data_IF_701652844352
#
_entry.id   IF_701652844352
#
_cell.length_a   1.000
_cell.length_b   1.000
_cell.length_c   1.000
_cell.angle_alpha   90.00
_cell.angle_beta   90.00
_cell.angle_gamma   90.00
#
_symmetry.space_group_name_H-M   'P 1'
#
loop_
_entity.id
_entity.type
_entity.pdbx_description
1 polymer ?
#
# COMPACT_ATOMS: atom_id res chain seq x y z
N UNK A 1 28.21 -31.21 24.84
CA UNK A 1 28.99 -30.32 23.38
C UNK A 1 29.19 -28.83 23.71
N UNK A 2 30.59 -28.90 23.05
CA UNK A 2 30.94 -27.56 22.64
C UNK A 2 30.56 -26.77 21.53
N UNK A 3 29.66 -26.20 21.32
CA UNK A 3 29.24 -25.15 19.91
C UNK A 3 30.12 -24.60 20.01
N UNK A 4 31.49 -24.57 18.94
CA UNK A 4 32.63 -23.55 18.78
C UNK A 4 32.22 -22.82 17.91
N UNK A 5 31.71 -21.41 18.27
CA UNK A 5 31.34 -20.27 17.25
C UNK A 5 32.66 -19.97 16.82
N UNK A 6 33.02 -19.86 15.30
CA UNK A 6 34.05 -19.39 14.58
C UNK A 6 33.32 -18.12 14.10
N UNK A 7 34.05 -16.73 14.05
CA UNK A 7 34.01 -16.07 13.75
C UNK A 7 33.95 -15.73 12.14
N UNK A 8 32.88 -15.60 11.34
CA UNK A 8 33.12 -15.55 9.76
C UNK A 8 32.81 -14.33 9.46
N UNK A 9 33.07 -13.95 7.68
CA UNK A 9 32.72 -13.11 7.13
C UNK A 9 31.83 -13.42 6.57
N UNK A 10 30.41 -12.38 6.42
CA UNK A 10 29.40 -12.47 5.42
C UNK A 10 29.11 -11.62 4.60
N UNK A 11 28.94 -11.32 4.00
CA UNK A 11 28.54 -10.88 2.62
C UNK A 11 27.33 -9.82 3.09
N UNK A 12 27.29 -8.95 3.88
CA UNK A 12 25.75 -8.12 4.26
C UNK A 12 25.35 -6.99 3.00
N UNK A 13 25.95 -6.39 2.19
CA UNK A 13 25.37 -5.80 0.99
C UNK A 13 26.70 -5.81 -0.17
N UNK A 14 25.69 -6.10 -1.38
CA UNK A 14 26.22 -6.09 -2.77
C UNK A 14 26.77 -4.14 -3.41
N UNK A 15 27.39 -3.88 -3.43
CA UNK A 15 27.65 -2.94 -4.20
C UNK A 15 26.87 -2.74 -5.92
N UNK A 16 26.38 -1.35 -5.58
CA UNK A 16 25.61 -0.95 -6.75
C UNK A 16 26.60 0.51 -7.36
N UNK A 17 27.12 -0.10 -8.64
CA UNK A 17 27.91 1.14 -8.73
C UNK A 17 27.18 2.47 -9.60
N UNK A 18 25.57 1.89 -9.96
CA UNK A 18 24.76 2.93 -10.41
C UNK A 18 24.00 3.48 -9.20
N UNK A 19 24.22 2.92 -8.31
CA UNK A 19 23.21 3.91 -6.82
C UNK A 19 23.26 5.34 -7.27
N UNK A 20 22.38 6.08 -7.33
CA UNK A 20 21.77 7.47 -7.27
C UNK A 20 21.42 7.96 -5.92
N UNK A 21 20.96 8.93 -6.49
CA UNK A 21 19.52 9.74 -5.32
C UNK A 21 18.56 9.67 -5.85
N UNK A 22 17.73 9.85 -5.10
CA UNK A 22 15.99 9.91 -5.51
C UNK A 22 15.96 11.20 -5.72
N UNK A 23 15.10 11.25 -6.75
CA UNK A 23 14.80 12.62 -7.96
C UNK A 23 13.27 13.11 -6.78
N UNK A 24 12.87 13.90 -6.45
CA UNK A 24 11.58 14.41 -5.80
C UNK A 24 11.05 15.53 -7.20
N UNK A 25 9.71 15.62 -7.81
CA UNK A 25 9.47 16.76 -8.28
C UNK A 25 8.22 17.44 -7.84
N UNK A 26 8.15 18.33 -7.27
CA UNK A 26 7.14 19.14 -6.35
C UNK A 26 6.61 20.46 -7.24
N UNK A 27 4.87 20.37 -7.16
CA UNK A 27 4.65 21.47 -7.53
C UNK A 27 3.46 21.92 -6.52
N UNK A 28 3.12 22.80 -6.10
CA UNK A 28 1.68 23.46 -5.47
C UNK A 28 1.61 24.75 -5.83
N UNK A 29 0.18 24.55 -5.90
CA UNK A 29 -0.60 25.91 -6.17
C UNK A 29 -2.27 25.96 -5.01
N UNK A 30 -1.97 26.95 -4.27
CA UNK A 30 -2.52 27.50 -3.48
C UNK A 30 -3.70 28.94 -3.48
N UNK A 31 -4.46 28.75 -3.20
CA UNK A 31 -5.63 30.07 -3.27
C UNK A 31 -6.04 30.53 -1.68
N UNK A 32 -5.66 31.75 -1.42
CA UNK A 32 -6.45 32.34 -0.49
C UNK A 32 -7.55 33.24 -0.53
N UNK A 33 -8.38 33.49 0.21
CA UNK A 33 -10.15 34.28 0.06
C UNK A 33 -10.01 34.44 1.09
N UNK A 34 -10.43 35.71 1.49
CA UNK A 34 -10.94 36.61 2.10
C UNK A 34 -12.14 37.27 2.29
N UNK A 35 -13.25 37.19 2.84
CA UNK A 35 -14.48 37.24 2.36
C UNK A 35 -15.48 37.72 3.49
N UNK A 36 -15.81 38.98 3.37
CA UNK A 36 -16.83 39.67 4.00
C UNK A 36 -16.35 39.88 5.95
N UNK A 37 -15.23 40.00 5.83
CA UNK A 37 -14.09 40.20 7.09
C UNK A 37 -14.50 39.15 7.94
N UNK A 38 -15.09 38.05 7.65
CA UNK A 38 -15.96 37.18 8.79
C UNK A 38 -15.18 35.66 8.02
N UNK A 39 -15.04 35.21 6.75
CA UNK A 39 -14.91 33.97 6.63
C UNK A 39 -13.26 33.98 5.52
N UNK A 40 -12.26 33.47 6.02
CA UNK A 40 -11.23 33.21 4.91
C UNK A 40 -11.14 31.36 4.70
N UNK A 41 -10.74 31.54 3.68
CA UNK A 41 -10.35 30.53 2.82
C UNK A 41 -9.03 30.34 2.02
N UNK A 42 -8.24 29.06 2.77
CA UNK A 42 -7.20 28.63 2.10
C UNK A 42 -7.66 27.51 1.07
N UNK A 43 -7.13 27.13 -0.08
CA UNK A 43 -7.88 25.78 -0.99
C UNK A 43 -6.04 25.41 -1.38
N UNK A 44 -5.01 24.45 -1.28
CA UNK A 44 -4.07 24.42 -2.02
C UNK A 44 -4.00 22.54 -2.77
N UNK A 45 -3.57 23.09 -3.68
CA UNK A 45 -3.46 21.31 -5.02
C UNK A 45 -2.17 21.42 -4.52
N UNK A 46 -1.94 19.89 -4.69
CA UNK A 46 -0.09 19.83 -4.29
C UNK A 46 0.01 18.24 -5.24
N UNK A 47 1.02 18.14 -5.45
CA UNK A 47 1.65 17.13 -6.89
C UNK A 47 3.00 16.86 -6.48
N UNK A 48 3.19 15.77 -5.86
CA UNK A 48 4.67 14.48 -6.34
C UNK A 48 5.12 14.06 -6.89
N UNK A 49 5.88 13.98 -7.67
CA UNK A 49 6.09 12.95 -8.81
C UNK A 49 7.75 12.42 -8.70
N UNK A 50 8.33 11.09 -7.99
CA UNK A 50 9.53 10.54 -7.51
C UNK A 50 10.02 10.24 -8.45
N UNK A 51 11.18 9.96 -8.48
CA UNK A 51 12.04 8.86 -9.76
C UNK A 51 13.39 8.28 -8.73
N UNK A 52 14.18 7.10 -9.28
CA UNK A 52 14.96 6.26 -8.63
C UNK A 52 14.28 6.44 -7.40
N UNK A 53 13.44 5.77 -6.89
CA UNK A 53 13.29 5.26 -5.26
C UNK A 53 14.30 3.94 -5.34
N UNK A 54 14.31 3.70 -4.62
CA UNK A 54 16.11 2.40 -4.06
C UNK A 54 14.56 1.36 -3.43
N UNK A 55 14.79 0.42 -4.46
CA UNK A 55 13.98 -1.16 -4.00
C UNK A 55 14.94 -2.29 -4.43
N UNK A 56 14.34 -2.97 -3.73
CA UNK A 56 15.21 -4.28 -3.86
C UNK A 56 14.73 -5.34 -4.87
N UNK A 57 15.76 -5.48 -5.27
CA UNK A 57 15.51 -6.14 -6.88
C UNK A 57 14.65 -7.66 -7.00
N UNK A 58 13.48 -7.67 -7.65
CA UNK A 58 12.93 -8.91 -7.30
C UNK A 58 13.04 -10.24 -8.11
N UNK A 59 13.90 -9.58 -9.34
CA UNK A 59 14.00 -10.63 -10.62
C UNK A 59 15.73 -11.11 -10.65
N UNK A 60 16.23 -11.49 -9.32
CA UNK A 60 17.24 -12.04 -8.99
C UNK A 60 16.72 -13.40 -8.54
N UNK A 61 16.59 -14.35 -9.27
CA UNK A 61 16.82 -15.92 -8.91
C UNK A 61 17.32 -16.29 -7.50
N UNK A 62 16.62 -16.75 -6.80
CA UNK A 62 17.01 -17.51 -5.24
C UNK A 62 18.32 -18.54 -5.76
N UNK A 63 18.14 -19.04 -6.57
CA UNK A 63 19.12 -20.06 -7.15
C UNK A 63 20.81 -19.59 -7.20
N UNK A 64 20.58 -18.30 -7.88
CA UNK A 64 22.32 -17.57 -7.61
C UNK A 64 22.75 -17.60 -6.09
N UNK A 65 22.34 -18.10 -5.09
CA UNK A 65 22.76 -18.00 -3.79
C UNK A 65 23.38 -16.76 -3.16
N UNK A 66 23.21 -16.07 -3.32
CA UNK A 66 22.87 -14.36 -2.89
C UNK A 66 22.79 -14.45 -1.44
N UNK A 67 23.86 -14.12 -0.28
CA UNK A 67 23.39 -13.94 1.46
C UNK A 67 22.74 -12.68 1.64
N UNK A 68 22.87 -11.97 0.42
CA UNK A 68 21.35 -10.05 0.34
C UNK A 68 20.87 -10.10 -0.69
N UNK A 69 19.37 -10.12 -1.06
CA UNK A 69 19.30 -9.53 -2.19
C UNK A 69 19.73 -7.76 -2.55
N UNK A 70 20.37 -7.65 -4.03
CA UNK A 70 20.79 -6.32 -4.21
C UNK A 70 19.65 -5.36 -4.45
N UNK A 71 20.38 -3.77 -4.20
CA UNK A 71 18.99 -2.57 -3.85
C UNK A 71 19.21 -2.33 -5.32
N UNK A 72 18.28 -1.45 -5.90
CA UNK A 72 18.56 -0.73 -6.97
C UNK A 72 17.58 0.40 -7.31
N UNK A 73 18.09 1.75 -8.02
CA UNK A 73 17.21 2.48 -7.64
C UNK A 73 16.44 2.71 -9.08
N UNK A 74 15.19 1.68 -9.07
CA UNK A 74 14.25 1.40 -9.96
C UNK A 74 13.05 1.82 -10.08
N UNK A 75 12.62 2.03 -8.54
CA UNK A 75 11.31 2.58 -7.93
C UNK A 75 11.08 3.89 -8.99
N UNK A 76 9.32 4.26 -9.34
CA UNK A 76 8.74 5.37 -9.51
C UNK A 76 7.48 5.59 -8.64
N UNK A 77 6.95 6.83 -8.12
CA UNK A 77 6.03 6.89 -7.32
C UNK A 77 5.52 8.46 -7.90
N UNK A 78 4.04 8.61 -7.95
CA UNK A 78 3.40 9.96 -7.59
C UNK A 78 2.53 10.06 -6.56
N UNK A 79 2.44 10.95 -6.01
CA UNK A 79 1.25 11.43 -5.09
C UNK A 79 0.62 13.06 -5.56
N UNK A 80 -0.77 12.80 -5.24
CA UNK A 80 -1.31 14.67 -5.22
C UNK A 80 -2.45 14.57 -4.47
N UNK A 81 -2.89 15.69 -4.16
CA UNK A 81 -3.37 16.36 -3.01
C UNK A 81 -4.51 17.57 -3.29
N UNK A 82 -5.45 17.33 -2.63
CA UNK A 82 -5.67 19.01 -1.93
C UNK A 82 -6.24 19.31 -0.73
N UNK A 83 -5.94 20.14 0.14
CA UNK A 83 -6.20 20.56 1.37
C UNK A 83 -6.87 21.77 1.39
N UNK A 84 -7.81 21.86 2.23
CA UNK A 84 -8.92 23.10 2.39
C UNK A 84 -8.98 23.23 3.81
N UNK A 85 -8.78 24.64 4.08
CA UNK A 85 -8.71 25.42 5.65
C UNK A 85 -9.97 26.20 5.46
N UNK A 86 -10.79 26.19 6.25
CA UNK A 86 -12.13 27.62 6.26
C UNK A 86 -11.52 27.99 8.02
N UNK A 87 -11.36 29.25 7.98
CA UNK A 87 -11.76 30.33 9.67
C UNK A 87 -13.16 31.17 9.28
N UNK A 88 -13.68 30.90 10.16
CA UNK A 88 -14.93 31.46 10.30
C UNK A 88 -14.85 32.12 11.39
N UNK A 89 -15.16 33.82 11.49
CA UNK A 89 -15.17 34.27 13.00
C UNK A 89 -16.14 35.72 12.38
N UNK A 90 -16.86 35.56 12.94
CA UNK A 90 -18.22 37.24 13.12
C UNK A 90 -18.72 37.18 14.55
N UNK A 91 -18.58 38.88 14.89
CA UNK A 91 -19.51 38.69 16.49
C UNK A 91 -20.75 39.59 15.41
N UNK A 92 -21.62 38.92 15.65
CA UNK A 92 -23.45 39.61 15.73
C UNK A 92 -23.83 40.70 16.27
N UNK A 93 -23.72 40.67 17.43
CA UNK A 93 -23.65 41.98 18.24
C UNK A 93 -22.71 41.52 19.89
N UNK A 94 -22.34 42.47 20.58
CA UNK A 94 -21.78 41.92 21.72
C UNK A 94 -21.93 41.04 22.53
N UNK A 95 -22.93 40.40 22.07
CA UNK A 95 -23.56 39.16 23.11
C UNK A 95 -23.48 38.27 22.15
N UNK A 96 -23.62 37.80 21.18
CA UNK A 96 -23.59 36.94 19.93
C UNK A 96 -22.41 36.98 19.38
N UNK A 97 -21.57 35.95 19.28
CA UNK A 97 -20.44 36.14 17.97
C UNK A 97 -20.34 34.06 17.77
N UNK A 98 -19.60 33.90 16.72
CA UNK A 98 -19.27 32.52 16.42
C UNK A 98 -18.41 32.73 15.47
N UNK A 99 -17.51 31.36 15.77
CA UNK A 99 -16.19 30.95 15.63
C UNK A 99 -16.42 29.79 14.78
N UNK A 100 -15.99 29.37 13.88
CA UNK A 100 -15.96 28.14 13.18
C UNK A 100 -14.45 27.61 12.23
N UNK A 101 -14.35 26.49 12.32
CA UNK A 101 -13.08 26.20 11.53
C UNK A 101 -13.18 24.84 11.17
N UNK A 102 -12.71 24.96 10.07
CA UNK A 102 -13.06 23.63 9.00
C UNK A 102 -11.87 22.92 8.23
N UNK A 103 -11.33 22.10 8.32
CA UNK A 103 -10.29 21.56 7.42
C UNK A 103 -10.26 20.31 6.90
N UNK A 104 -9.90 19.95 5.68
CA UNK A 104 -10.21 19.21 4.46
C UNK A 104 -9.18 18.90 3.85
N UNK A 105 -8.28 17.33 3.88
CA UNK A 105 -7.01 17.27 3.22
C UNK A 105 -7.35 15.77 2.85
N UNK A 106 -6.69 15.82 1.66
CA UNK A 106 -7.13 14.48 0.66
C UNK A 106 -5.82 13.98 0.03
N UNK A 107 -4.74 13.26 0.18
CA UNK A 107 -3.80 12.58 -0.85
C UNK A 107 -3.84 11.23 -1.00
N UNK A 108 -3.17 11.39 -2.46
CA UNK A 108 -3.45 9.59 -2.72
C UNK A 108 -1.97 9.36 -3.44
N UNK A 109 -1.21 8.49 -2.84
CA UNK A 109 0.28 7.97 -3.74
C UNK A 109 0.16 6.88 -4.61
N UNK A 110 0.80 6.81 -5.40
CA UNK A 110 0.67 5.77 -6.02
C UNK A 110 2.17 4.83 -6.82
N UNK A 111 2.16 3.97 -7.29
CA UNK A 111 3.61 3.29 -7.73
C UNK A 111 3.16 3.77 -9.06
N UNK A 112 4.01 4.12 -9.81
CA UNK A 112 4.40 3.84 -11.53
C UNK A 112 5.20 3.19 -12.02
N UNK A 113 6.34 2.64 -11.02
CA UNK A 113 6.95 1.72 -11.55
C UNK A 113 7.47 1.29 -10.47
N UNK A 114 7.30 -0.14 -10.12
CA UNK A 114 7.79 -1.01 -8.66
C UNK A 114 8.59 -2.57 -9.31
N UNK A 115 9.83 -2.84 -8.69
CA UNK A 115 10.17 -3.68 -8.76
C UNK A 115 9.89 -5.36 -7.95
N UNK A 116 9.03 -5.65 -9.10
CA UNK A 116 8.15 -6.65 -8.50
C UNK A 116 8.29 -8.24 -9.63
N UNK A 117 8.03 -9.14 -8.85
CA UNK A 117 7.41 -10.19 -10.08
C UNK A 117 6.83 -10.09 -10.91
N UNK A 118 7.06 -10.76 -11.89
CA UNK A 118 5.94 -10.84 -12.83
C UNK A 118 4.11 -11.19 -13.01
N UNK A 119 3.28 -10.57 -12.72
CA UNK A 119 1.79 -10.69 -12.15
C UNK A 119 1.18 -10.58 -13.18
N UNK A 120 1.28 -11.13 -14.41
CA UNK A 120 0.96 -11.06 -15.53
C UNK A 120 -0.54 -12.10 -15.29
N UNK A 121 -0.66 -13.34 -14.64
CA UNK A 121 -1.47 -13.79 -14.96
C UNK A 121 -2.43 -13.74 -13.37
N UNK A 122 -1.72 -12.96 -12.13
CA UNK A 122 -2.66 -12.49 -11.41
C UNK A 122 -2.61 -10.87 -11.17
N UNK A 123 -2.72 -10.16 -12.12
CA UNK A 123 -2.39 -8.72 -12.46
C UNK A 123 -3.59 -7.79 -11.10
N UNK A 124 -4.06 -8.34 -10.62
CA UNK A 124 -4.35 -7.55 -8.99
C UNK A 124 -3.16 -8.01 -8.15
N UNK A 125 -2.30 -8.77 -8.12
CA UNK A 125 -1.10 -8.48 -7.24
C UNK A 125 -0.60 -7.27 -7.30
N UNK A 126 -0.28 -7.03 -8.55
CA UNK A 126 0.78 -6.18 -8.87
C UNK A 126 0.43 -4.51 -8.11
N UNK A 127 2.07 -4.44 -7.46
CA UNK A 127 1.45 -3.08 -6.87
C UNK A 127 1.59 -1.44 -7.62
N UNK A 128 1.76 -1.77 -9.10
CA UNK A 128 2.48 -0.56 -10.10
C UNK A 128 0.24 -0.15 -10.41
N UNK A 129 0.18 1.07 -10.14
CA UNK A 129 -0.91 1.83 -10.30
C UNK A 129 -1.72 1.44 -9.14
N UNK A 130 -1.41 1.03 -7.95
CA UNK A 130 -2.14 0.85 -7.03
C UNK A 130 -1.38 1.95 -5.79
N UNK A 131 -2.26 2.10 -4.94
CA UNK A 131 -2.34 3.39 -3.77
C UNK A 131 -0.72 2.18 -2.95
N UNK A 132 0.02 3.62 -2.71
CA UNK A 132 1.78 2.99 -2.11
C UNK A 132 1.26 1.95 -0.37
N UNK A 133 0.15 2.86 -0.27
CA UNK A 133 -0.56 1.55 1.38
C UNK A 133 -1.57 0.95 1.12
N UNK A 134 -2.00 -0.02 -0.35
CA UNK A 134 -2.54 -0.48 -0.54
C UNK A 134 -3.09 -1.45 0.76
N UNK A 135 -3.88 -1.96 1.08
CA UNK A 135 -3.95 -3.34 1.65
C UNK A 135 -4.98 -4.19 0.78
N UNK A 136 -4.26 -5.38 1.02
CA UNK A 136 -5.21 -7.10 0.34
C UNK A 136 -5.44 -7.15 1.18
N UNK A 137 -6.73 -8.27 0.69
CA UNK A 137 -7.50 -8.99 1.38
C UNK A 137 -8.01 -9.87 0.42
N UNK A 138 -8.93 -11.13 1.11
CA UNK A 138 -9.73 -11.75 0.61
C UNK A 138 -11.24 -11.64 0.52
N UNK A 139 -12.08 -11.55 -0.64
CA UNK A 139 -13.23 -11.55 -0.85
C UNK A 139 -14.56 -13.06 0.11
N UNK A 140 -14.87 -12.06 1.21
CA UNK A 140 -15.74 -12.80 1.66
C UNK A 140 -16.72 -13.22 0.46
N UNK A 141 -17.17 -14.86 0.35
CA UNK A 141 -18.30 -14.92 -0.63
C UNK A 141 -19.67 -15.07 0.04
N UNK A 142 -19.54 -15.95 1.12
CA UNK A 142 -20.46 -16.07 2.30
C UNK A 142 -20.39 -17.32 3.26
N UNK A 143 -20.81 -17.78 4.48
CA UNK A 143 -20.35 -18.60 5.40
C UNK A 143 -20.42 -19.66 4.60
N UNK A 144 -19.85 -21.44 4.71
CA UNK A 144 -20.19 -22.67 4.78
C UNK A 144 -21.13 -22.69 5.48
N UNK A 145 -22.13 -23.50 4.76
CA UNK A 145 -23.77 -24.11 5.21
C UNK A 145 -23.59 -25.38 5.91
N UNK A 146 -22.64 -26.08 5.40
CA UNK A 146 -22.30 -27.30 5.86
C UNK A 146 -21.08 -28.46 6.05
N UNK A 147 -20.57 -29.63 6.53
CA UNK A 147 -19.27 -29.93 5.86
C UNK A 147 -19.27 -30.53 4.64
N UNK A 148 -20.51 -30.52 3.88
CA UNK A 148 -20.45 -30.78 2.64
C UNK A 148 -20.20 -29.91 1.50
N UNK A 149 -20.68 -28.70 1.75
CA UNK A 149 -20.13 -27.20 1.02
C UNK A 149 -18.95 -27.27 1.36
N UNK A 150 -17.98 -27.48 2.70
CA UNK A 150 -16.90 -27.42 2.65
C UNK A 150 -15.89 -28.50 1.85
N UNK A 151 -16.21 -29.74 1.59
CA UNK A 151 -15.68 -30.95 0.77
C UNK A 151 -15.85 -30.05 -0.53
N UNK A 152 -16.96 -29.52 -0.96
CA UNK A 152 -17.66 -29.06 -2.11
C UNK A 152 -16.77 -27.95 -2.97
N UNK A 153 -16.37 -26.98 -1.77
CA UNK A 153 -15.58 -26.06 -2.10
C UNK A 153 -14.17 -25.84 -2.55
N UNK A 154 -13.29 -25.08 -2.73
CA UNK A 154 -12.12 -24.99 -3.04
C UNK A 154 -11.30 -24.88 -1.76
N UNK A 155 -10.44 -25.39 -1.68
CA UNK A 155 -9.26 -25.85 -0.30
C UNK A 155 -8.84 -24.03 0.26
N UNK A 156 -9.38 -24.13 1.31
CA UNK A 156 -8.71 -22.90 2.00
C UNK A 156 -7.59 -23.16 2.76
N UNK A 157 -6.02 -22.58 2.56
CA UNK A 157 -4.59 -22.74 3.08
C UNK A 157 -4.26 -21.51 3.75
N UNK A 158 -5.30 -20.65 3.91
CA UNK A 158 -5.26 -18.83 4.39
C UNK A 158 -5.51 -19.44 6.35
N UNK A 159 -5.69 -20.49 6.53
CA UNK A 159 -6.23 -21.04 7.77
C UNK A 159 -5.10 -21.59 8.35
N UNK A 160 -4.48 -22.27 7.45
CA UNK A 160 -3.47 -23.73 7.55
C UNK A 160 -1.87 -22.94 8.38
N UNK A 161 -1.89 -21.94 8.51
CA UNK A 161 -0.59 -21.07 9.14
C UNK A 161 -1.01 -21.29 10.60
N UNK A 162 -1.86 -21.34 10.70
CA UNK A 162 -2.48 -21.43 12.84
C UNK A 162 -2.64 -22.92 13.24
N UNK A 163 -2.54 -23.39 12.21
CA UNK A 163 -3.44 -24.75 12.57
C UNK A 163 -4.90 -25.10 12.41
N UNK A 164 -5.46 -23.73 12.31
CA UNK A 164 -6.94 -23.62 12.57
C UNK A 164 -7.72 -24.88 11.07
N UNK A 165 -8.54 -25.63 11.65
CA UNK A 165 -9.30 -26.29 10.48
C UNK A 165 -10.79 -25.36 10.54
N UNK A 166 -11.04 -25.25 9.34
CA UNK A 166 -11.87 -24.17 9.32
C UNK A 166 -13.11 -25.29 8.54
N UNK A 167 -14.51 -24.60 9.16
CA UNK A 167 -15.80 -25.96 8.99
C UNK A 167 -17.30 -25.11 8.62
N UNK A 168 -17.96 -26.06 9.04
CA UNK A 168 -19.48 -25.02 8.31
C UNK A 168 -19.64 -24.03 9.68
N UNK A 169 -19.90 -22.67 8.69
CA UNK A 169 -20.36 -21.50 9.79
C UNK A 169 -19.09 -20.42 9.54
N UNK A 170 -17.77 -21.24 9.01
CA UNK A 170 -16.99 -20.26 8.86
C UNK A 170 -16.97 -19.44 7.54
N UNK A 171 -16.18 -18.74 7.18
CA UNK A 171 -16.28 -17.78 5.56
C UNK A 171 -15.51 -18.43 4.93
N UNK A 172 -16.23 -18.62 3.79
CA UNK A 172 -15.94 -19.04 2.25
C UNK A 172 -15.35 -18.13 1.72
N UNK A 173 -14.19 -17.87 1.31
CA UNK A 173 -13.74 -17.02 0.03
C UNK A 173 -13.62 -17.26 -0.94
N UNK A 174 -13.95 -16.29 -1.83
CA UNK A 174 -13.74 -16.48 -3.42
C UNK A 174 -12.44 -16.72 -3.57
N UNK A 175 -12.95 -17.56 -4.70
CA UNK A 175 -11.46 -18.32 -5.62
C UNK A 175 -11.59 -16.86 -6.95
N UNK A 176 -10.48 -16.47 -6.98
CA UNK A 176 -10.45 -15.27 -7.97
C UNK A 176 -9.86 -15.97 -9.00
N UNK A 177 -8.93 -16.80 -9.09
CA UNK A 177 -8.00 -17.41 -10.17
C UNK A 177 -8.51 -18.64 -10.62
N UNK A 178 -9.37 -19.20 -9.63
CA UNK A 178 -9.95 -20.57 -10.40
C UNK A 178 -9.13 -22.04 -10.12
N UNK A 179 -8.65 -21.70 -9.39
CA UNK A 179 -7.22 -22.75 -9.09
C UNK A 179 -7.45 -23.89 -8.47
N UNK A 180 -8.67 -23.58 -7.72
CA UNK A 180 -9.50 -24.11 -6.37
C UNK A 180 -8.62 -24.43 -5.34
N UNK A 181 -7.85 -23.13 -5.09
CA UNK A 181 -6.81 -22.93 -3.69
C UNK A 181 -7.14 -21.79 -3.21
N UNK A 182 -7.76 -21.58 -2.35
CA UNK A 182 -7.79 -20.47 -2.06
C UNK A 182 -6.32 -20.15 -1.05
N UNK A 183 -5.43 -19.01 -1.61
CA UNK A 183 -3.89 -18.82 -1.01
C UNK A 183 -3.88 -17.27 -1.86
N UNK A 184 -2.45 -16.97 -0.96
CA UNK A 184 -1.68 -15.51 -1.19
C UNK A 184 -2.25 -14.84 -2.93
N UNK A 185 -2.65 -16.07 -4.00
CA UNK A 185 -2.73 -15.62 -4.87
C UNK A 185 -4.23 -14.81 -5.30
N UNK A 186 -5.40 -15.19 -4.51
CA UNK A 186 -6.90 -14.96 -4.11
C UNK A 186 -6.47 -13.34 -3.54
N UNK A 187 -5.69 -12.81 -3.08
CA UNK A 187 -5.65 -11.52 -2.49
C UNK A 187 -5.97 -10.42 -3.48
N UNK A 188 -6.57 -9.80 -3.46
CA UNK A 188 -6.94 -8.29 -4.07
C UNK A 188 -7.18 -7.38 -3.16
N UNK A 189 -6.85 -5.94 -4.21
CA UNK A 189 -6.64 -4.53 -2.97
C UNK A 189 -8.49 -4.47 -2.62
N UNK A 190 -8.18 -3.92 -1.29
CA UNK A 190 -9.49 -3.46 -1.13
C UNK A 190 -9.97 -1.91 -0.18
#
# INVERSE_FOLDING_TARGET
>A
DLTYSRPGIAINRYADPDITWEIARKADFGVELGLWNALDIQADYFFDKRKNILQTRADIPSTMGLGYTPTSNVGEAHSEGFEISMNFNKSFNPDFWLTAMFNYTYAIGKYTKYEEADFSDTPWRSHVGQKINQIYGYIAERLFIDDEDVKNSPVQTVSSGSGIQYGAGDIKYKDINNDQVIDSNDMVPI
#
